data_IF_789236776363
#
_entry.id   IF_789236776363
#
_cell.length_a   1.000
_cell.length_b   1.000
_cell.length_c   1.000
_cell.angle_alpha   90.00
_cell.angle_beta   90.00
_cell.angle_gamma   90.00
#
_symmetry.space_group_name_H-M   'P 1'
#
loop_
_entity.id
_entity.type
_entity.pdbx_description
1 polymer ?
#
# COMPACT_ATOMS: atom_id res chain seq x y z
N UNK A 1 -14.20 -5.89 -14.57
CA UNK A 1 -13.84 -6.00 -13.16
C UNK A 1 -14.23 -5.44 -12.41
N UNK A 2 -14.61 -5.94 -11.23
CA UNK A 2 -15.81 -5.35 -9.95
C UNK A 2 -15.48 -6.26 -8.55
N UNK A 3 -14.45 -4.75 -8.29
CA UNK A 3 -13.66 -5.04 -6.50
C UNK A 3 -14.73 -4.90 -5.57
N UNK A 4 -15.83 -3.96 -5.55
CA UNK A 4 -16.19 -3.72 -4.93
C UNK A 4 -17.52 -4.37 -4.25
N UNK A 5 -17.55 -5.35 -5.10
CA UNK A 5 -18.31 -6.67 -4.54
C UNK A 5 -17.99 -7.31 -3.64
N UNK A 6 -16.64 -7.23 -3.04
CA UNK A 6 -16.06 -7.51 -1.95
C UNK A 6 -15.52 -6.82 -1.02
N UNK A 7 -16.04 -7.31 0.32
CA UNK A 7 -16.21 -6.38 1.21
C UNK A 7 -14.77 -6.08 1.68
N UNK A 8 -14.41 -4.26 2.86
CA UNK A 8 -12.83 -4.47 2.94
C UNK A 8 -13.25 -3.62 4.67
N UNK A 9 -12.45 -4.42 5.26
CA UNK A 9 -12.00 -4.07 6.34
C UNK A 9 -11.39 -2.97 6.55
N UNK A 10 -11.47 -1.64 7.01
CA UNK A 10 -9.91 -0.70 6.86
C UNK A 10 -9.23 -0.93 8.08
N UNK A 11 -8.09 -1.06 7.60
CA UNK A 11 -6.36 -1.42 8.50
C UNK A 11 -5.40 -0.74 8.18
N UNK A 12 -5.82 0.37 6.99
CA UNK A 12 -4.84 1.27 6.30
C UNK A 12 -5.19 2.55 6.79
N UNK A 13 -4.20 3.74 6.53
CA UNK A 13 -5.01 5.13 7.01
C UNK A 13 -5.43 5.37 5.20
N UNK A 14 -5.60 4.76 4.24
CA UNK A 14 -5.65 5.58 3.06
C UNK A 14 -5.24 4.86 1.74
N UNK A 15 -5.04 5.36 0.83
CA UNK A 15 -4.59 5.08 -0.38
C UNK A 15 -2.41 5.85 0.26
N UNK A 16 -1.96 4.70 -0.04
CA UNK A 16 -0.34 4.99 0.32
C UNK A 16 0.23 6.11 -0.56
N UNK A 17 0.88 7.02 0.26
CA UNK A 17 1.72 8.04 -0.98
C UNK A 17 2.38 7.44 -1.53
N UNK A 18 3.14 8.54 -2.80
CA UNK A 18 4.03 7.95 -4.03
C UNK A 18 4.98 9.30 -4.07
N UNK A 19 6.26 8.97 -3.90
CA UNK A 19 7.35 9.69 -3.10
C UNK A 19 8.46 9.28 -4.85
N UNK A 20 8.79 10.55 -5.11
CA UNK A 20 10.00 10.78 -6.21
C UNK A 20 10.99 10.22 -5.86
N UNK A 21 12.23 9.25 -5.96
CA UNK A 21 13.61 9.21 -5.95
C UNK A 21 14.35 10.27 -6.46
N UNK A 22 13.99 11.65 -6.14
CA UNK A 22 15.11 12.23 -7.49
C UNK A 22 16.45 11.96 -7.14
N UNK A 23 16.83 12.26 -6.29
CA UNK A 23 18.60 11.79 -5.97
C UNK A 23 18.87 10.70 -6.26
N UNK A 24 18.07 9.41 -6.01
CA UNK A 24 18.32 8.23 -7.06
C UNK A 24 18.46 8.29 -8.05
N UNK A 25 17.38 8.67 -8.58
CA UNK A 25 17.32 8.60 -10.12
C UNK A 25 18.52 9.52 -10.87
N UNK A 26 18.90 10.50 -10.34
CA UNK A 26 20.04 11.86 -11.06
C UNK A 26 21.74 10.30 -10.43
N UNK A 27 21.39 9.92 -9.15
CA UNK A 27 22.72 8.99 -8.95
C UNK A 27 23.01 7.85 -10.19
N UNK A 28 21.70 7.30 -10.67
CA UNK A 28 21.86 6.60 -11.73
C UNK A 28 21.86 6.86 -12.97
N UNK A 29 22.09 8.19 -13.16
CA UNK A 29 22.60 8.32 -14.99
C UNK A 29 21.03 9.34 -15.62
N UNK A 30 19.77 9.34 -14.61
CA UNK A 30 18.91 10.36 -14.71
C UNK A 30 18.03 9.96 -15.89
N UNK A 31 18.39 8.63 -16.44
CA UNK A 31 17.60 8.67 -17.98
C UNK A 31 16.16 7.69 -17.38
N UNK A 32 16.10 7.67 -16.25
CA UNK A 32 14.35 6.99 -15.94
C UNK A 32 14.21 7.50 -14.26
N UNK A 33 13.35 8.01 -14.26
CA UNK A 33 12.28 8.54 -13.16
C UNK A 33 11.69 7.58 -11.98
N UNK A 34 12.76 7.43 -10.95
CA UNK A 34 11.91 6.43 -9.53
C UNK A 34 11.26 6.71 -9.13
N UNK A 35 10.24 5.92 -8.65
CA UNK A 35 8.76 6.40 -7.42
C UNK A 35 8.91 5.34 -6.81
N UNK A 36 8.15 5.64 -5.46
CA UNK A 36 8.14 4.94 -4.24
C UNK A 36 6.93 4.67 -4.28
N UNK A 37 6.49 3.62 -4.22
CA UNK A 37 4.59 4.10 -3.68
C UNK A 37 4.83 3.17 -1.98
N UNK A 38 4.40 3.78 -0.89
CA UNK A 38 4.53 3.83 0.75
C UNK A 38 3.88 2.86 1.19
N UNK A 39 3.75 1.36 1.04
CA UNK A 39 2.92 0.53 1.27
C UNK A 39 3.40 0.46 2.33
N UNK A 40 4.68 0.68 2.80
CA UNK A 40 5.76 0.64 4.36
C UNK A 40 4.89 1.17 5.12
N UNK A 41 4.46 2.10 4.89
CA UNK A 41 3.73 3.36 6.02
C UNK A 41 2.36 3.52 5.94
N UNK A 42 1.64 2.50 5.36
CA UNK A 42 0.11 2.26 5.09
C UNK A 42 -0.51 1.85 6.63
N UNK A 43 -0.09 1.59 7.49
CA UNK A 43 -0.96 1.51 8.53
C UNK A 43 -0.15 2.18 10.11
N UNK A 44 -0.91 2.46 11.22
CA UNK A 44 -0.57 2.03 12.70
C UNK A 44 -0.55 0.80 13.44
N UNK A 45 -0.94 -0.25 12.26
CA UNK A 45 -0.57 -1.64 13.29
C UNK A 45 0.62 -2.24 12.98
N UNK A 46 1.84 -2.05 13.94
CA UNK A 46 3.23 -2.84 13.93
C UNK A 46 3.93 -2.30 12.64
N UNK A 47 3.35 -1.41 12.46
CA UNK A 47 4.19 -0.63 10.72
C UNK A 47 3.72 -0.90 9.74
N UNK A 48 2.73 -1.86 9.56
CA UNK A 48 1.78 -2.37 8.43
C UNK A 48 2.68 -3.00 7.47
N UNK A 49 2.54 -2.84 5.87
CA UNK A 49 3.36 -3.23 4.98
C UNK A 49 2.11 -3.80 3.81
N UNK A 50 2.73 -4.20 3.10
CA UNK A 50 1.83 -5.18 1.95
C UNK A 50 1.01 -6.15 2.38
N UNK A 51 1.28 -6.76 3.73
CA UNK A 51 0.23 -7.83 3.91
C UNK A 51 -1.25 -6.94 4.78
N UNK A 52 -0.59 -6.05 5.25
CA UNK A 52 -2.01 -5.36 5.61
C UNK A 52 -3.00 -5.09 4.66
N UNK A 53 -2.64 -4.72 3.60
CA UNK A 53 -3.28 -4.11 2.43
C UNK A 53 -4.21 -5.66 1.88
N UNK A 54 -3.22 -7.26 2.07
CA UNK A 54 -4.22 -7.89 2.13
C UNK A 54 -5.06 -8.19 2.67
N UNK A 55 -5.07 -8.31 3.84
CA UNK A 55 -5.68 -8.61 5.27
C UNK A 55 -7.24 -7.77 4.92
N UNK A 56 -7.32 -6.76 4.41
CA UNK A 56 -8.24 -6.03 4.80
C UNK A 56 -9.54 -6.68 3.41
N UNK A 57 -9.23 -7.65 3.02
CA UNK A 57 -10.40 -8.43 2.34
C UNK A 57 -10.31 -9.77 3.03
N UNK A 58 -9.30 -10.19 4.05
CA UNK A 58 -9.33 -11.54 4.49
C UNK A 58 -10.52 -11.34 5.86
N UNK A 59 -9.96 -9.71 6.57
CA UNK A 59 -10.76 -9.77 7.90
C UNK A 59 -12.38 -9.45 7.76
N UNK A 60 -12.96 -9.14 6.88
CA UNK A 60 -14.55 -8.92 6.45
C UNK A 60 -14.84 -11.02 6.63
N UNK A 61 -14.11 -11.96 6.10
CA UNK A 61 -14.57 -12.95 5.89
C UNK A 61 -14.48 -13.85 7.36
N UNK A 62 -13.36 -13.56 7.87
CA UNK A 62 -13.00 -14.05 9.41
C UNK A 62 -13.63 -13.85 10.53
N UNK A 63 -14.28 -12.86 10.18
CA UNK A 63 -15.19 -12.04 11.86
C UNK A 63 -17.20 -12.13 11.07
N UNK A 64 -17.24 -12.11 9.68
CA UNK A 64 -19.13 -12.50 9.28
C UNK A 64 -19.16 -13.95 8.90
N UNK A 65 -18.05 -14.70 8.78
CA UNK A 65 -18.74 -16.29 8.30
C UNK A 65 -19.22 -16.24 6.84
#
# INVERSE_FOLDING_TARGET
MNLSKFKRYPLTFGPSPITPLKRLSEHLGGKVELYAKREDCNSGLAFGGNKTRKLEYLVPEAIDG
#
